data_IF_383174512162
#
_entry.id   IF_383174512162
#
_cell.length_a   1.000
_cell.length_b   1.000
_cell.length_c   1.000
_cell.angle_alpha   90.00
_cell.angle_beta   90.00
_cell.angle_gamma   90.00
#
_symmetry.space_group_name_H-M   'P 1'
#
loop_
_entity.id
_entity.type
_entity.pdbx_description
1 polymer ?
#
# COMPACT_ATOMS: atom_id res chain seq x y z
N UNK A 1 -13.29 -47.81 26.78
CA UNK A 1 -12.93 -47.06 25.28
C UNK A 1 -12.76 -45.02 25.40
N UNK A 2 -11.87 -44.81 25.76
CA UNK A 2 -11.37 -43.93 25.80
C UNK A 2 -11.22 -42.79 24.55
N UNK A 3 -11.85 -41.95 24.34
CA UNK A 3 -11.68 -40.88 23.28
C UNK A 3 -10.48 -40.01 23.88
N UNK A 4 -9.34 -40.01 23.29
CA UNK A 4 -8.22 -38.85 22.93
C UNK A 4 -8.43 -37.92 22.34
N UNK A 5 -8.61 -36.31 22.23
CA UNK A 5 -8.99 -35.85 21.68
C UNK A 5 -7.93 -34.98 21.32
N UNK A 6 -6.58 -34.94 20.17
CA UNK A 6 -5.41 -34.50 20.48
C UNK A 6 -5.19 -34.26 18.96
N UNK A 7 -6.32 -33.43 18.70
CA UNK A 7 -5.69 -32.56 17.31
C UNK A 7 -6.41 -30.94 17.47
N UNK A 8 -5.32 -30.30 18.31
CA UNK A 8 -5.94 -29.07 18.86
C UNK A 8 -5.18 -28.60 17.30
N UNK A 9 -6.03 -28.14 16.53
CA UNK A 9 -6.20 -27.56 15.21
C UNK A 9 -5.14 -26.43 15.71
N UNK A 10 -3.77 -26.50 14.91
CA UNK A 10 -3.22 -25.00 15.08
C UNK A 10 -4.13 -24.27 13.74
N UNK A 11 -4.62 -23.44 14.27
CA UNK A 11 -5.36 -22.23 13.00
C UNK A 11 -3.95 -21.34 13.02
N UNK A 12 -3.88 -21.53 11.58
CA UNK A 12 -2.75 -20.67 10.90
C UNK A 12 -3.20 -19.69 9.95
N UNK A 13 -3.22 -18.55 11.43
CA UNK A 13 -3.70 -17.21 10.96
C UNK A 13 -2.24 -17.00 11.27
N UNK A 14 -1.84 -15.72 10.33
CA UNK A 14 -0.58 -15.14 10.12
C UNK A 14 -0.60 -13.76 11.17
N UNK A 15 -1.83 -13.62 11.36
CA UNK A 15 -2.27 -12.03 11.85
C UNK A 15 -3.51 -12.60 13.22
N UNK A 16 -3.15 -12.14 13.94
CA UNK A 16 -4.19 -11.71 15.41
C UNK A 16 -5.47 -11.49 14.83
N UNK A 17 -5.83 -10.20 14.15
CA UNK A 17 -6.67 -9.39 13.80
C UNK A 17 -6.70 -8.54 12.81
N UNK A 18 -7.64 -8.35 12.34
CA UNK A 18 -8.32 -7.24 11.31
C UNK A 18 -7.04 -6.17 11.28
N UNK A 19 -7.22 -5.87 12.83
CA UNK A 19 -6.32 -4.41 13.07
C UNK A 19 -5.14 -4.36 13.08
N UNK A 20 -4.41 -5.34 13.23
CA UNK A 20 -2.96 -6.15 12.72
C UNK A 20 -2.48 -5.73 11.46
N UNK A 21 -3.68 -6.02 10.60
CA UNK A 21 -3.08 -6.11 9.28
C UNK A 21 -3.15 -4.79 8.91
N UNK A 22 -4.08 -3.72 9.32
CA UNK A 22 -4.20 -2.28 9.27
C UNK A 22 -3.46 -1.69 9.51
N UNK A 23 -2.66 -2.11 10.89
CA UNK A 23 -1.46 -1.24 11.66
C UNK A 23 -0.09 -1.63 9.73
N UNK A 24 -0.01 -2.86 9.80
CA UNK A 24 1.42 -3.57 9.24
C UNK A 24 0.94 -2.53 7.62
N UNK A 25 -0.23 -2.40 7.07
CA UNK A 25 -0.21 -2.23 5.95
C UNK A 25 -0.17 -0.78 6.06
N UNK A 26 -1.02 0.19 7.05
CA UNK A 26 -0.59 1.40 7.42
C UNK A 26 0.86 1.81 7.01
N UNK A 27 2.07 1.38 8.00
CA UNK A 27 3.44 1.30 8.03
C UNK A 27 3.90 1.05 6.93
N UNK A 28 3.18 -0.15 6.13
CA UNK A 28 4.17 -0.42 4.67
C UNK A 28 3.78 0.63 3.58
N UNK A 29 2.41 1.16 3.65
CA UNK A 29 1.91 2.13 2.95
C UNK A 29 2.88 3.24 2.67
N UNK A 30 2.95 4.14 4.20
CA UNK A 30 3.49 5.24 4.55
C UNK A 30 5.16 5.04 3.94
N UNK A 31 5.98 4.12 4.15
CA UNK A 31 7.21 3.90 3.52
C UNK A 31 7.28 3.55 2.33
N UNK A 32 6.51 3.18 1.29
CA UNK A 32 6.18 2.79 0.14
C UNK A 32 6.60 3.99 -0.79
N UNK A 33 5.78 4.98 0.13
CA UNK A 33 5.34 6.21 -0.65
C UNK A 33 6.12 7.22 -0.66
N UNK A 34 7.00 7.00 0.83
CA UNK A 34 7.60 8.08 1.40
C UNK A 34 9.08 7.71 1.14
N UNK A 35 9.61 6.80 1.25
CA UNK A 35 11.22 6.50 1.34
C UNK A 35 11.44 5.82 0.24
N UNK A 36 10.09 4.53 -0.30
CA UNK A 36 11.05 3.43 -1.49
C UNK A 36 11.73 4.01 -2.69
N UNK A 37 12.79 4.53 -3.31
CA UNK A 37 12.81 4.54 -4.71
C UNK A 37 12.38 3.86 -5.53
N UNK A 38 12.12 4.39 -6.70
CA UNK A 38 11.14 3.35 -8.07
C UNK A 38 11.98 3.85 -9.27
N UNK A 39 13.07 3.04 -9.90
CA UNK A 39 13.60 3.22 -11.11
C UNK A 39 12.68 3.45 -12.05
N UNK A 40 11.75 3.49 -12.61
CA UNK A 40 10.79 3.97 -12.87
C UNK A 40 10.35 5.35 -12.96
N UNK A 41 10.29 6.14 -11.70
CA UNK A 41 10.65 6.92 -11.45
C UNK A 41 11.54 7.87 -11.22
N UNK A 42 12.75 7.55 -12.06
CA UNK A 42 14.39 8.24 -11.45
C UNK A 42 14.64 8.04 -10.51
N UNK A 43 14.01 6.95 -9.81
CA UNK A 43 15.11 6.45 -8.43
C UNK A 43 14.42 6.87 -7.04
N UNK A 44 12.99 7.94 -7.55
CA UNK A 44 12.53 8.75 -6.98
C UNK A 44 11.41 8.44 -5.97
N UNK A 45 11.22 8.31 -4.40
CA UNK A 45 9.36 7.89 -4.18
C UNK A 45 8.67 8.32 -4.49
N UNK A 46 7.48 7.91 -4.47
CA UNK A 46 6.35 8.42 -5.51
C UNK A 46 5.65 9.76 -4.54
N UNK A 47 5.57 9.86 -3.40
CA UNK A 47 5.20 11.33 -3.11
C UNK A 47 6.44 12.35 -3.76
N UNK A 48 7.90 12.08 -4.13
CA UNK A 48 8.74 13.13 -4.63
C UNK A 48 7.94 13.04 -6.02
N UNK A 49 8.19 11.94 -6.64
CA UNK A 49 7.66 12.75 -8.42
C UNK A 49 6.51 13.02 -8.65
N UNK A 50 5.39 13.12 -7.45
CA UNK A 50 4.31 14.09 -6.93
C UNK A 50 4.42 15.03 -7.07
N UNK A 51 5.42 15.19 -6.23
CA UNK A 51 5.78 16.74 -6.12
C UNK A 51 6.12 17.62 -7.04
N UNK A 52 6.96 16.83 -8.05
CA UNK A 52 7.67 17.58 -9.03
C UNK A 52 6.31 17.58 -10.18
N UNK A 53 5.40 16.99 -10.32
CA UNK A 53 4.42 16.65 -11.76
C UNK A 53 3.52 17.85 -10.93
N UNK A 54 3.41 18.26 -9.95
CA UNK A 54 2.68 19.27 -9.76
C UNK A 54 3.14 20.48 -9.55
N UNK A 55 4.56 20.72 -9.56
CA UNK A 55 5.08 22.07 -9.12
C UNK A 55 5.27 22.42 -11.03
N UNK A 56 5.22 21.37 -12.07
CA UNK A 56 5.99 21.01 -13.38
C UNK A 56 4.34 21.80 -14.05
N UNK A 57 3.31 21.92 -13.46
CA UNK A 57 1.71 22.26 -13.68
C UNK A 57 1.36 20.88 -14.78
N UNK A 58 2.08 19.58 -14.59
CA UNK A 58 1.48 18.69 -15.15
C UNK A 58 0.48 18.03 -15.07
N UNK A 59 -0.65 18.17 -15.76
CA UNK A 59 -2.17 17.14 -15.38
C UNK A 59 -1.91 16.02 -14.87
N UNK A 60 -1.97 15.67 -13.49
CA UNK A 60 -1.95 14.53 -12.87
C UNK A 60 -3.05 13.73 -13.79
N UNK A 61 -3.66 13.89 -14.44
CA UNK A 61 -5.11 13.55 -15.13
C UNK A 61 -4.44 12.75 -16.49
N UNK A 62 -3.34 13.05 -17.07
CA UNK A 62 -2.86 11.91 -18.11
C UNK A 62 -1.81 11.21 -17.44
N UNK A 63 -1.62 11.00 -16.41
CA UNK A 63 -0.81 9.77 -15.89
C UNK A 63 -1.86 8.83 -15.28
N UNK A 64 -2.96 8.98 -15.16
CA UNK A 64 -3.88 8.38 -14.35
C UNK A 64 -4.83 7.55 -15.32
N UNK A 65 -4.69 7.84 -16.65
CA UNK A 65 -5.87 7.00 -17.24
C UNK A 65 -6.21 5.64 -17.39
N UNK A 66 -6.08 4.95 -16.93
CA UNK A 66 -6.37 3.53 -16.10
C UNK A 66 -7.01 3.14 -15.26
N UNK A 67 -7.83 4.16 -14.88
CA UNK A 67 -8.92 3.86 -13.66
C UNK A 67 -9.54 4.49 -12.90
N UNK A 68 -10.31 5.92 -12.98
CA UNK A 68 -10.85 6.42 -12.25
C UNK A 68 -10.84 6.68 -10.49
N UNK A 69 -10.42 7.92 -10.38
CA UNK A 69 -10.02 8.46 -8.91
C UNK A 69 -11.11 9.65 -9.09
N UNK A 70 -12.78 9.62 -8.07
CA UNK A 70 -13.46 10.74 -7.87
C UNK A 70 -12.73 10.46 -6.33
N UNK A 71 -12.16 12.28 -5.99
CA UNK A 71 -11.69 12.77 -4.83
C UNK A 71 -12.56 12.76 -3.40
N UNK A 72 -11.67 12.20 -2.11
CA UNK A 72 -11.05 13.67 -1.91
C UNK A 72 -9.81 12.92 -0.64
N UNK A 73 -9.46 11.96 -0.79
CA UNK A 73 -8.78 11.10 0.08
C UNK A 73 -7.93 10.79 -0.52
N UNK A 74 -6.37 11.58 -0.94
CA UNK A 74 -5.19 11.49 -1.96
C UNK A 74 -4.30 10.90 -0.82
N UNK A 75 -4.38 9.82 -0.07
CA UNK A 75 -3.85 8.82 0.13
C UNK A 75 -3.39 7.67 0.15
N UNK A 76 -4.30 7.07 -0.79
CA UNK A 76 -4.62 5.85 -1.19
C UNK A 76 -3.71 5.48 -2.36
N UNK A 77 -2.50 5.27 -2.15
CA UNK A 77 -1.75 4.56 -2.50
C UNK A 77 -1.50 4.61 -4.58
N UNK A 78 -0.05 5.75 -4.47
CA UNK A 78 0.60 5.43 -5.71
C UNK A 78 1.20 3.90 -5.47
N UNK A 79 0.84 2.71 -5.64
CA UNK A 79 2.09 1.42 -6.16
C UNK A 79 2.49 1.65 -7.56
N UNK A 80 3.55 2.09 -7.90
CA UNK A 80 4.12 2.32 -9.12
C UNK A 80 4.94 0.75 -9.14
N UNK A 81 4.06 -0.32 -9.49
CA UNK A 81 4.95 -1.71 -9.40
C UNK A 81 6.28 -1.24 -10.49
#
# INVERSE_FOLDING_TARGET
>A
MGFEPTTTGITRHLFDSIEDVRQITDDWLLRYNEIRPHDALGSLPPARFREQLLAAEIPLCNVYLTGELTAPRLSKIMVCW
#
